data_IF_985654220811
#
_entry.id   IF_985654220811
#
_cell.length_a   1.000
_cell.length_b   1.000
_cell.length_c   1.000
_cell.angle_alpha   90.00
_cell.angle_beta   90.00
_cell.angle_gamma   90.00
#
_symmetry.space_group_name_H-M   'P 1'
#
loop_
_entity.id
_entity.type
_entity.pdbx_description
1 polymer ?
#
# COMPACT_ATOMS: atom_id res chain seq x y z
N UNK A 1 21.58 -17.01 -7.14
CA UNK A 1 20.09 -17.80 -6.22
C UNK A 1 19.18 -16.76 -6.59
N UNK A 2 19.19 -15.27 -6.27
CA UNK A 2 18.31 -14.08 -6.42
C UNK A 2 17.95 -13.98 -7.87
N UNK A 3 18.43 -13.93 -8.96
CA UNK A 3 17.86 -13.50 -9.92
C UNK A 3 16.95 -14.76 -10.70
N UNK A 4 17.30 -15.96 -10.29
CA UNK A 4 16.89 -17.12 -10.12
C UNK A 4 15.46 -17.31 -9.16
N UNK A 5 15.34 -16.56 -8.67
CA UNK A 5 13.99 -16.00 -7.44
C UNK A 5 12.85 -14.93 -7.77
N UNK A 6 13.92 -13.83 -8.71
CA UNK A 6 12.98 -12.43 -9.04
C UNK A 6 12.41 -13.31 -10.43
N UNK A 7 13.25 -13.63 -11.63
CA UNK A 7 12.72 -14.40 -12.82
C UNK A 7 11.32 -15.46 -12.44
N UNK A 8 11.33 -16.00 -11.26
CA UNK A 8 10.36 -16.91 -11.35
C UNK A 8 9.33 -16.56 -10.89
N UNK A 9 9.15 -15.86 -9.95
CA UNK A 9 8.49 -14.45 -9.37
C UNK A 9 7.44 -13.84 -10.94
N UNK A 10 8.50 -13.49 -11.42
CA UNK A 10 7.71 -12.33 -12.55
C UNK A 10 7.24 -13.60 -13.47
N UNK A 11 7.49 -15.22 -13.48
CA UNK A 11 6.65 -15.90 -14.59
C UNK A 11 4.97 -16.30 -14.07
N UNK A 12 4.78 -15.61 -12.32
CA UNK A 12 3.62 -15.63 -12.21
C UNK A 12 2.74 -14.43 -11.59
N UNK A 13 3.43 -13.19 -11.61
CA UNK A 13 3.60 -11.84 -11.81
C UNK A 13 3.73 -11.05 -12.36
N UNK A 14 3.28 -9.79 -12.33
CA UNK A 14 3.82 -8.89 -13.03
C UNK A 14 4.46 -7.88 -11.81
N UNK A 15 5.39 -7.00 -11.71
CA UNK A 15 5.53 -6.17 -10.54
C UNK A 15 6.66 -4.92 -10.64
N UNK A 16 6.63 -4.08 -9.56
CA UNK A 16 7.36 -2.98 -9.92
C UNK A 16 8.87 -3.50 -9.02
N UNK A 17 10.15 -2.66 -8.95
CA UNK A 17 11.19 -3.13 -8.75
C UNK A 17 11.17 -3.04 -6.79
N UNK A 18 10.39 -2.17 -6.69
CA UNK A 18 10.30 -1.53 -4.80
C UNK A 18 9.49 -3.17 -4.44
N UNK A 19 8.77 -3.61 -4.84
CA UNK A 19 7.84 -4.97 -4.64
C UNK A 19 8.86 -5.84 -4.49
N UNK A 20 8.97 -6.23 -5.75
CA UNK A 20 10.53 -7.77 -5.89
C UNK A 20 11.28 -7.27 -4.91
N UNK A 21 12.57 -6.27 -4.77
CA UNK A 21 12.96 -6.17 -3.59
C UNK A 21 12.94 -6.57 -2.54
N UNK A 22 11.30 -5.88 -2.13
CA UNK A 22 11.01 -6.33 -0.45
C UNK A 22 10.18 -8.07 -0.45
N UNK A 23 9.90 -8.70 -1.98
CA UNK A 23 9.49 -10.41 -1.56
C UNK A 23 10.75 -10.94 -1.71
N UNK A 24 11.82 -10.56 -2.53
CA UNK A 24 13.32 -11.59 -2.66
C UNK A 24 13.99 -11.38 -1.12
N UNK A 25 13.80 -10.25 -0.38
CA UNK A 25 14.44 -9.83 0.69
C UNK A 25 15.55 -8.77 0.12
N UNK A 26 16.06 -8.10 -0.34
CA UNK A 26 16.84 -7.31 -1.28
C UNK A 26 16.68 -5.58 -1.11
N UNK A 27 17.68 -5.12 -1.23
CA UNK A 27 17.29 -3.80 -1.73
C UNK A 27 17.08 -3.26 -3.25
N UNK A 28 16.68 -2.44 -3.30
CA UNK A 28 16.11 -1.79 -4.54
C UNK A 28 17.07 -1.80 -5.41
N UNK A 29 18.48 -1.08 -5.57
CA UNK A 29 19.27 -1.18 -6.03
C UNK A 29 19.47 -2.63 -6.68
N UNK A 30 19.81 -3.54 -5.65
CA UNK A 30 20.33 -4.81 -5.96
C UNK A 30 19.03 -5.59 -7.00
N UNK A 31 18.03 -5.36 -6.93
CA UNK A 31 16.97 -5.97 -7.25
C UNK A 31 16.99 -4.68 -8.91
N UNK A 32 16.91 -4.04 -8.79
CA UNK A 32 17.59 -3.12 -10.00
C UNK A 32 18.22 -4.22 -11.22
N UNK A 33 19.51 -3.67 -10.77
CA UNK A 33 21.02 -4.77 -11.78
C UNK A 33 20.48 -6.15 -11.62
N UNK A 34 19.51 -6.75 -11.39
CA UNK A 34 19.33 -8.41 -11.44
C UNK A 34 18.49 -8.08 -12.70
N UNK A 35 17.03 -7.20 -12.40
CA UNK A 35 16.39 -7.13 -13.59
C UNK A 35 16.86 -6.29 -15.21
N UNK A 36 17.68 -5.79 -14.86
CA UNK A 36 18.59 -4.93 -15.94
C UNK A 36 19.09 -6.49 -16.74
N UNK A 37 19.99 -7.46 -15.89
CA UNK A 37 20.65 -8.58 -16.60
C UNK A 37 19.55 -9.53 -17.14
N UNK A 38 18.56 -9.14 -16.56
CA UNK A 38 17.08 -10.45 -17.05
C UNK A 38 16.48 -9.29 -18.14
N UNK A 39 16.48 -8.36 -18.63
CA UNK A 39 15.87 -7.76 -19.03
C UNK A 39 16.90 -7.51 -20.40
N UNK A 40 18.23 -7.22 -19.90
CA UNK A 40 19.37 -7.75 -20.98
C UNK A 40 19.55 -9.25 -21.75
N UNK A 41 19.07 -9.69 -21.18
CA UNK A 41 19.00 -11.64 -21.36
C UNK A 41 18.13 -11.75 -22.02
N UNK A 42 16.84 -11.09 -22.31
CA UNK A 42 15.43 -11.04 -23.13
C UNK A 42 14.86 -12.13 -22.31
N UNK A 43 14.86 -12.37 -21.13
CA UNK A 43 13.76 -13.27 -20.27
C UNK A 43 13.14 -12.39 -19.81
N UNK A 44 13.01 -11.03 -19.37
CA UNK A 44 11.70 -10.27 -19.12
C UNK A 44 12.20 -9.03 -19.67
N UNK A 45 10.73 -8.44 -19.59
CA UNK A 45 10.32 -7.30 -20.65
C UNK A 45 9.57 -6.36 -19.21
N UNK A 46 9.75 -5.59 -19.47
CA UNK A 46 9.13 -4.31 -18.75
C UNK A 46 8.54 -3.12 -19.68
N UNK A 47 7.36 -2.60 -18.76
CA UNK A 47 6.11 -1.62 -19.60
C UNK A 47 6.71 -0.31 -17.98
N UNK A 48 6.56 0.89 -18.85
CA UNK A 48 5.89 2.29 -17.54
C UNK A 48 4.90 2.62 -17.35
N UNK A 49 4.11 2.99 -16.40
CA UNK A 49 3.13 3.04 -15.76
C UNK A 49 3.24 3.88 -14.38
N UNK A 50 2.60 5.24 -15.48
CA UNK A 50 2.64 6.55 -14.42
C UNK A 50 4.60 6.70 -14.40
N UNK A 51 4.72 6.80 -13.16
CA UNK A 51 6.20 7.25 -12.74
C UNK A 51 6.94 5.72 -11.96
N UNK A 52 6.22 4.54 -12.62
CA UNK A 52 6.92 3.05 -12.14
C UNK A 52 7.14 2.25 -13.37
N UNK A 53 8.08 1.42 -13.22
CA UNK A 53 8.57 0.61 -14.31
C UNK A 53 8.11 -0.79 -13.82
N UNK A 54 7.37 -1.81 -14.35
CA UNK A 54 6.70 -3.16 -14.21
C UNK A 54 7.26 -4.20 -15.08
N UNK A 55 7.61 -5.01 -14.63
CA UNK A 55 8.48 -6.10 -14.99
C UNK A 55 7.53 -7.46 -15.03
N UNK A 56 7.86 -7.92 -16.09
CA UNK A 56 6.74 -9.69 -16.30
C UNK A 56 7.80 -10.23 -17.08
N UNK A 57 8.06 -11.77 -17.00
CA UNK A 57 8.32 -12.74 -17.94
C UNK A 57 8.15 -12.53 -18.94
N UNK A 58 9.11 -12.25 -19.93
CA UNK A 58 9.24 -12.54 -21.61
C UNK A 58 8.04 -13.77 -21.72
N UNK A 59 7.33 -13.48 -23.05
CA UNK A 59 6.39 -14.40 -23.10
C UNK A 59 7.43 -15.09 -24.67
N UNK A 60 8.22 -16.01 -24.24
CA UNK A 60 9.23 -15.90 -25.12
C UNK A 60 9.38 -18.11 -24.33
N UNK A 61 9.59 -18.36 -25.72
CA UNK A 61 10.08 -20.26 -26.00
C UNK A 61 11.28 -19.98 -24.71
N UNK A 62 11.98 -19.65 -24.89
CA UNK A 62 13.03 -19.82 -23.61
C UNK A 62 13.41 -19.47 -22.30
N UNK A 63 11.87 -18.10 -22.37
CA UNK A 63 11.51 -18.36 -20.81
C UNK A 63 10.73 -18.94 -19.96
N UNK A 64 9.22 -19.90 -21.31
CA UNK A 64 9.10 -20.85 -20.89
C UNK A 64 9.36 -21.78 -20.56
N UNK A 65 10.63 -22.16 -21.33
CA UNK A 65 11.57 -23.52 -20.94
C UNK A 65 12.86 -23.64 -19.47
N UNK A 66 12.96 -21.94 -19.24
CA UNK A 66 14.14 -21.44 -18.32
C UNK A 66 12.98 -22.05 -17.05
N UNK A 67 11.65 -21.26 -16.76
CA UNK A 67 10.71 -21.28 -16.10
C UNK A 67 10.36 -22.90 -15.47
N UNK A 68 10.00 -24.16 -16.78
CA UNK A 68 9.96 -25.67 -16.39
C UNK A 68 11.41 -25.91 -15.72
N UNK A 69 12.32 -26.06 -15.96
CA UNK A 69 13.04 -26.11 -15.54
C UNK A 69 13.57 -25.82 -14.08
N UNK A 70 13.18 -24.29 -13.78
CA UNK A 70 13.58 -23.81 -12.33
C UNK A 70 12.68 -24.91 -11.56
N UNK A 71 11.34 -24.95 -11.97
CA UNK A 71 10.17 -25.80 -11.25
C UNK A 71 10.75 -27.46 -11.10
N UNK A 72 11.00 -27.96 -11.84
CA UNK A 72 11.80 -29.49 -12.03
C UNK A 72 12.83 -29.48 -10.81
N UNK A 73 13.46 -28.82 -11.27
CA UNK A 73 15.06 -28.40 -10.43
C UNK A 73 14.74 -28.41 -8.68
N UNK A 74 13.67 -27.15 -8.32
CA UNK A 74 13.80 -27.12 -6.98
C UNK A 74 12.54 -27.55 -6.39
N UNK A 75 11.67 -28.40 -6.54
CA UNK A 75 10.76 -28.86 -5.92
C UNK A 75 9.95 -27.84 -5.90
N UNK A 76 9.93 -26.75 -6.36
CA UNK A 76 8.69 -25.51 -5.90
C UNK A 76 7.76 -25.63 -6.82
N UNK A 77 6.49 -26.38 -6.38
CA UNK A 77 5.00 -26.14 -6.77
C UNK A 77 4.76 -25.12 -6.88
N UNK A 78 4.69 -24.33 -8.28
CA UNK A 78 3.78 -23.09 -8.90
C UNK A 78 2.40 -22.98 -7.56
N UNK A 79 2.66 -22.43 -6.71
CA UNK A 79 1.50 -21.72 -6.24
C UNK A 79 0.07 -21.66 -7.06
N UNK A 80 -1.02 -22.51 -6.57
CA UNK A 80 -1.86 -22.63 -6.95
C UNK A 80 -2.56 -21.38 -6.79
N UNK A 81 -3.50 -20.73 -8.47
CA UNK A 81 -3.83 -19.56 -8.05
C UNK A 81 -4.52 -18.96 -7.32
N UNK A 82 -5.15 -20.05 -6.21
CA UNK A 82 -5.98 -19.53 -5.25
C UNK A 82 -4.88 -19.13 -3.79
N UNK A 83 -3.49 -19.17 -3.90
CA UNK A 83 -2.60 -19.08 -2.73
C UNK A 83 -1.45 -17.63 -2.89
N UNK A 84 -1.54 -16.91 -4.20
CA UNK A 84 -0.95 -16.24 -4.49
C UNK A 84 -1.94 -14.75 -3.96
N UNK A 85 -1.89 -13.94 -3.74
CA UNK A 85 -2.52 -12.91 -3.46
C UNK A 85 -2.17 -12.51 -5.28
N UNK A 86 -2.73 -12.14 -6.16
CA UNK A 86 -2.26 -11.99 -7.53
C UNK A 86 -2.44 -10.20 -7.25
N UNK A 87 -1.48 -9.90 -7.75
CA UNK A 87 -1.30 -8.47 -8.39
C UNK A 87 -2.61 -8.30 -9.31
N UNK A 88 -3.02 -7.43 -9.34
CA UNK A 88 -4.49 -7.20 -10.34
C UNK A 88 -3.82 -7.81 -11.86
N UNK A 89 -4.32 -8.63 -12.42
CA UNK A 89 -4.11 -8.80 -13.70
C UNK A 89 -4.34 -7.23 -14.94
N UNK A 90 -3.74 -6.66 -14.71
CA UNK A 90 -4.01 -5.25 -15.81
C UNK A 90 -4.27 -5.87 -17.36
N UNK A 91 -5.58 -5.63 -17.84
CA UNK A 91 -5.58 -6.28 -19.10
C UNK A 91 -4.50 -6.03 -20.21
N UNK A 92 -4.28 -6.71 -21.23
CA UNK A 92 -3.43 -6.27 -22.14
C UNK A 92 -3.63 -4.95 -23.14
N UNK A 93 -2.46 -4.04 -22.87
CA UNK A 93 -2.25 -2.66 -23.23
C UNK A 93 -2.65 -2.84 -24.80
N UNK A 94 -3.31 -3.03 -25.26
CA UNK A 94 -3.74 -2.57 -26.80
C UNK A 94 -4.80 -1.60 -26.72
N UNK A 95 -3.60 -0.32 -27.24
CA UNK A 95 -4.58 0.72 -27.40
C UNK A 95 -5.32 1.36 -26.53
N UNK A 96 -4.90 2.28 -25.63
CA UNK A 96 -5.59 3.76 -25.43
C UNK A 96 -4.95 4.30 -24.29
N UNK A 97 -4.40 5.43 -25.10
CA UNK A 97 -3.88 6.76 -24.17
C UNK A 97 -4.51 7.57 -23.90
N UNK A 98 -5.68 7.65 -22.98
CA UNK A 98 -6.82 8.65 -22.49
C UNK A 98 -7.46 7.78 -22.06
N UNK A 99 -8.15 7.77 -20.76
CA UNK A 99 -9.18 7.73 -19.75
C UNK A 99 -8.49 7.05 -18.56
N UNK A 100 -8.25 8.49 -17.67
CA UNK A 100 -7.86 8.74 -16.44
C UNK A 100 -9.96 8.67 -15.40
N UNK A 101 -10.48 7.88 -15.74
CA UNK A 101 -11.97 7.90 -15.64
C UNK A 101 -12.37 6.49 -14.98
N UNK A 102 -11.54 5.35 -15.35
CA UNK A 102 -12.39 3.91 -14.66
C UNK A 102 -11.68 4.09 -13.60
N UNK A 103 -13.27 3.62 -12.34
CA UNK A 103 -13.11 2.87 -11.08
C UNK A 103 -12.17 2.05 -10.94
N UNK A 104 -12.19 2.00 -9.56
CA UNK A 104 -10.84 0.96 -8.94
C UNK A 104 -11.84 -0.64 -9.86
N UNK A 105 -11.00 -1.24 -9.77
CA UNK A 105 -11.27 -2.65 -9.93
C UNK A 105 -11.79 -3.52 -8.41
N UNK A 106 -12.72 -4.29 -8.28
CA UNK A 106 -12.87 -4.59 -7.06
C UNK A 106 -12.47 -5.18 -6.57
N UNK A 107 -11.36 -5.83 -6.68
CA UNK A 107 -9.98 -6.19 -6.43
C UNK A 107 -8.85 -5.32 -5.28
N UNK A 108 -9.06 -4.20 -6.30
CA UNK A 108 -8.09 -2.76 -6.14
C UNK A 108 -8.93 -2.32 -4.74
N UNK A 109 -10.08 -1.93 -4.59
CA UNK A 109 -11.21 -1.72 -3.87
C UNK A 109 -11.10 -2.32 -2.38
N UNK A 110 -10.56 -3.82 -2.52
CA UNK A 110 -11.21 -4.51 -1.38
C UNK A 110 -9.49 -4.32 -0.83
N UNK A 111 -8.92 -4.37 -1.39
CA UNK A 111 -7.13 -4.00 -0.68
C UNK A 111 -7.40 -2.94 -0.12
N UNK A 112 -8.15 -1.93 -0.59
CA UNK A 112 -8.02 -0.45 -0.35
C UNK A 112 -8.65 0.04 1.18
N UNK A 113 -9.78 -1.08 1.07
CA UNK A 113 -10.72 -1.23 2.18
C UNK A 113 -9.74 -1.70 3.68
N UNK A 114 -9.40 -2.87 3.13
CA UNK A 114 -8.25 -3.43 4.27
C UNK A 114 -7.30 -1.94 4.85
N UNK A 115 -6.88 -1.72 3.90
CA UNK A 115 -6.06 -0.82 4.02
C UNK A 115 -6.46 0.35 5.16
N UNK A 116 -7.77 0.60 4.63
CA UNK A 116 -8.36 1.76 5.42
C UNK A 116 -9.05 1.10 7.20
N UNK A 117 -9.40 -0.48 7.06
CA UNK A 117 -9.77 -0.72 8.34
C UNK A 117 -8.48 -1.16 8.97
N UNK A 118 -7.54 -1.56 8.44
CA UNK A 118 -6.06 -1.43 9.41
C UNK A 118 -5.79 -0.33 10.06
N UNK A 119 -5.60 0.94 9.02
CA UNK A 119 -5.46 2.18 9.80
C UNK A 119 -6.65 2.95 10.69
N UNK A 120 -7.93 2.62 10.56
CA UNK A 120 -8.92 2.81 11.35
C UNK A 120 -8.93 2.09 12.85
N UNK A 121 -8.49 0.89 12.60
CA UNK A 121 -8.27 0.37 14.42
C UNK A 121 -7.43 0.29 14.75
N UNK A 122 -6.74 0.93 13.90
CA UNK A 122 -5.62 1.36 15.03
C UNK A 122 -4.69 3.00 14.91
N UNK A 123 -5.23 3.74 15.52
CA UNK A 123 -5.44 5.22 15.32
C UNK A 123 -4.23 6.01 16.24
N UNK A 124 -3.95 4.85 16.92
CA UNK A 124 -3.17 5.43 18.21
C UNK A 124 -1.75 5.00 17.73
N UNK A 125 -1.92 4.15 16.95
CA UNK A 125 -0.19 3.92 16.52
C UNK A 125 0.02 4.98 15.16
N UNK A 126 1.47 4.79 14.99
CA UNK A 126 1.43 5.10 13.51
C UNK A 126 1.86 4.39 12.29
N UNK A 127 1.14 3.75 11.54
CA UNK A 127 1.41 3.09 10.38
C UNK A 127 2.51 3.58 9.30
N UNK A 128 3.24 3.25 8.81
CA UNK A 128 3.52 4.22 7.69
C UNK A 128 3.08 3.28 6.69
N UNK A 129 3.39 3.99 5.23
CA UNK A 129 3.20 3.82 4.14
C UNK A 129 3.76 2.78 3.73
N UNK A 130 4.98 2.21 3.59
CA UNK A 130 6.07 1.84 3.51
C UNK A 130 5.91 0.56 4.35
N UNK A 131 5.13 0.30 5.62
CA UNK A 131 4.40 -0.92 5.87
C UNK A 131 3.00 -1.48 5.38
N UNK A 132 2.69 -0.01 5.23
CA UNK A 132 0.92 -0.88 4.12
C UNK A 132 1.62 -1.66 2.88
N UNK A 133 2.53 -0.83 2.46
CA UNK A 133 3.03 -1.54 0.96
C UNK A 133 3.45 -2.70 0.92
N UNK A 134 4.53 -3.28 2.17
CA UNK A 134 4.63 -4.38 2.40
C UNK A 134 3.80 -5.38 2.30
N UNK A 135 2.52 -5.16 3.63
CA UNK A 135 1.75 -5.93 4.17
C UNK A 135 1.02 -6.30 2.97
N UNK A 136 0.22 -5.35 2.00
CA UNK A 136 -0.37 -5.24 0.95
C UNK A 136 -0.08 -5.73 -0.51
N UNK A 137 1.60 -5.90 -0.61
CA UNK A 137 1.97 -6.21 -1.73
C UNK A 137 2.17 -5.04 -2.83
N UNK A 138 1.34 -3.75 -2.13
CA UNK A 138 1.16 -2.85 -3.29
C UNK A 138 2.11 -1.59 -3.19
N UNK A 139 2.40 -1.04 -4.35
CA UNK A 139 3.51 0.50 -4.49
C UNK A 139 2.89 0.92 -3.42
N UNK A 140 3.57 2.05 -2.91
CA UNK A 140 3.42 2.93 -2.39
C UNK A 140 2.85 4.34 -3.06
N UNK A 141 3.00 4.63 -4.27
CA UNK A 141 2.04 5.26 -5.13
C UNK A 141 0.77 5.29 -5.56
N UNK A 142 0.96 3.95 -5.84
CA UNK A 142 -0.81 3.17 -6.63
C UNK A 142 -1.35 3.74 -5.06
N UNK A 143 -1.02 2.93 -3.97
CA UNK A 143 -1.64 3.06 -2.87
C UNK A 143 -2.15 4.46 -2.36
N UNK A 144 -1.61 5.69 -2.23
CA UNK A 144 -2.27 6.73 -2.40
C UNK A 144 -2.70 6.80 -3.33
N UNK A 145 -2.67 6.85 -4.78
CA UNK A 145 -3.53 7.66 -6.10
C UNK A 145 -5.29 6.42 -5.55
N UNK A 146 -4.85 5.49 -5.61
CA UNK A 146 -6.08 4.26 -5.63
C UNK A 146 -7.10 5.04 -3.90
N UNK A 147 -6.29 4.88 -3.14
CA UNK A 147 -6.69 5.44 -2.04
C UNK A 147 -7.49 6.53 -2.12
N UNK A 148 -7.09 8.05 -2.22
CA UNK A 148 -7.37 9.25 -3.22
C UNK A 148 -8.45 8.81 -3.74
N UNK A 149 -8.46 8.35 -4.94
CA UNK A 149 -9.19 7.35 -5.32
C UNK A 149 -10.96 7.28 -5.10
N UNK A 150 -10.69 6.48 -3.70
CA UNK A 150 -11.72 5.47 -3.38
C UNK A 150 -12.86 6.56 -2.03
N UNK A 151 -11.51 7.36 -1.41
CA UNK A 151 -11.80 8.09 -0.35
C UNK A 151 -11.87 9.55 -0.42
N UNK A 152 -11.52 9.78 -1.45
CA UNK A 152 -11.78 11.16 -2.10
C UNK A 152 -10.36 11.83 -1.34
N UNK A 153 -9.54 11.39 -0.24
CA UNK A 153 -8.29 12.51 0.57
C UNK A 153 -7.39 11.46 0.34
N UNK A 154 -5.93 11.93 0.92
CA UNK A 154 -5.04 10.96 1.08
C UNK A 154 -5.00 10.60 2.17
N UNK A 155 -4.51 9.77 2.63
CA UNK A 155 -4.27 8.51 3.63
C UNK A 155 -4.16 9.42 4.88
N UNK A 156 -2.75 10.29 4.86
CA UNK A 156 -3.03 10.78 5.83
C UNK A 156 -4.07 12.01 6.51
N UNK A 157 -4.58 12.80 5.42
CA UNK A 157 -5.70 13.48 5.65
C UNK A 157 -6.78 12.87 6.33
N UNK A 158 -7.28 11.87 5.89
CA UNK A 158 -8.12 10.30 5.96
C UNK A 158 -8.52 10.31 7.67
N UNK A 159 -7.03 9.68 7.95
CA UNK A 159 -6.50 9.23 9.02
C UNK A 159 -6.64 10.66 10.18
N UNK A 160 -6.05 11.44 9.78
CA UNK A 160 -6.10 12.57 11.04
C UNK A 160 -7.72 12.91 11.07
N UNK A 161 -8.77 13.14 10.13
CA UNK A 161 -10.16 13.03 10.57
C UNK A 161 -10.26 12.16 11.72
N UNK A 162 -10.72 10.49 11.46
CA UNK A 162 -11.04 9.37 12.12
C UNK A 162 -10.38 9.96 13.66
N UNK A 163 -8.97 10.33 13.81
CA UNK A 163 -8.22 10.54 15.04
C UNK A 163 -8.88 11.50 16.01
N UNK A 164 -9.67 13.09 14.66
CA UNK A 164 -10.15 14.07 15.19
C UNK A 164 -11.55 13.73 15.93
N UNK A 165 -12.10 12.80 15.14
CA UNK A 165 -13.33 12.44 15.48
C UNK A 165 -13.05 11.48 16.51
N UNK A 166 -12.45 10.24 16.70
CA UNK A 166 -12.35 9.18 18.18
C UNK A 166 -12.39 10.51 19.41
N UNK A 167 -11.06 11.59 19.09
CA UNK A 167 -10.96 12.34 19.93
C UNK A 167 -12.13 13.07 20.43
N UNK A 168 -13.03 13.99 20.01
CA UNK A 168 -14.02 14.46 20.06
C UNK A 168 -15.15 13.41 20.78
N UNK A 169 -15.66 12.03 20.94
CA UNK A 169 -15.99 10.96 20.97
C UNK A 169 -15.33 10.93 22.52
N UNK A 170 -14.10 10.91 22.84
CA UNK A 170 -13.33 10.72 24.02
C UNK A 170 -13.11 11.84 24.97
N UNK A 171 -13.28 13.06 24.81
CA UNK A 171 -13.80 14.35 25.11
C UNK A 171 -14.58 14.43 25.83
N UNK A 172 -16.05 13.77 25.35
CA UNK A 172 -17.50 13.82 25.85
C UNK A 172 -17.55 12.43 27.06
N UNK A 173 -16.84 11.54 26.50
CA UNK A 173 -17.21 9.97 27.32
C UNK A 173 -16.52 9.72 28.01
N UNK A 174 -15.32 10.23 28.43
CA UNK A 174 -14.48 10.42 29.34
C UNK A 174 -14.00 11.27 30.23
N UNK A 175 -13.49 10.57 31.52
CA UNK A 175 -12.88 11.68 32.16
C UNK A 175 -11.22 12.21 31.69
N UNK A 176 -11.11 11.39 30.94
CA UNK A 176 -9.76 11.24 30.76
C UNK A 176 -8.54 13.07 30.68
N UNK A 177 -7.82 13.49 30.71
CA UNK A 177 -6.85 14.39 30.56
C UNK A 177 -6.53 14.33 29.24
N UNK A 178 -6.61 16.13 28.92
CA UNK A 178 -6.31 16.19 27.42
C UNK A 178 -5.09 15.35 26.83
N UNK A 179 -4.24 14.79 27.87
CA UNK A 179 -2.91 14.51 27.47
C UNK A 179 -2.86 12.98 27.34
N UNK A 180 -4.12 12.34 27.89
CA UNK A 180 -4.45 11.18 27.80
C UNK A 180 -5.28 10.88 26.57
N UNK A 181 -6.03 11.49 25.93
CA UNK A 181 -6.70 12.17 24.92
C UNK A 181 -5.77 11.40 24.03
N UNK A 182 -4.96 12.90 23.75
CA UNK A 182 -3.88 13.25 22.87
C UNK A 182 -3.21 11.54 22.57
N UNK A 183 -2.64 10.79 23.81
CA UNK A 183 -2.54 9.92 23.44
C UNK A 183 -3.29 8.46 23.08
N UNK A 184 -4.58 8.47 23.20
CA UNK A 184 -5.38 7.42 23.18
C UNK A 184 -5.45 7.67 21.32
N UNK A 185 -5.54 8.92 20.87
CA UNK A 185 -5.46 8.98 19.35
C UNK A 185 -4.07 9.16 18.53
N UNK A 186 -3.03 8.92 19.52
CA UNK A 186 -1.58 8.60 18.53
C UNK A 186 -0.97 10.09 18.40
N UNK A 187 -1.08 10.68 19.51
CA UNK A 187 -0.41 12.01 19.30
C UNK A 187 0.79 12.03 20.67
N UNK A 188 1.54 12.46 20.59
CA UNK A 188 3.02 11.98 21.35
C UNK A 188 2.83 13.50 22.66
N UNK A 189 2.22 14.37 21.59
CA UNK A 189 2.35 16.28 22.31
C UNK A 189 0.99 16.30 22.05
N UNK A 190 0.59 17.31 23.92
CA UNK A 190 -0.92 17.64 23.66
C UNK A 190 -1.17 19.03 22.90
N UNK A 191 -0.11 19.50 22.67
CA UNK A 191 0.10 20.67 22.33
C UNK A 191 0.14 20.64 20.66
N UNK A 192 0.10 19.49 20.05
CA UNK A 192 0.60 19.35 18.64
C UNK A 192 -1.40 18.25 18.41
N UNK A 193 -1.70 18.07 19.58
CA UNK A 193 -3.15 17.41 19.43
C UNK A 193 -4.08 18.69 19.01
N UNK A 194 -3.90 19.34 20.57
CA UNK A 194 -4.81 20.76 20.47
C UNK A 194 -4.80 21.56 19.06
N UNK A 195 -3.64 21.85 18.59
CA UNK A 195 -3.31 22.57 17.43
C UNK A 195 -4.58 22.18 16.03
N UNK A 196 -4.32 20.29 15.99
CA UNK A 196 -4.58 19.58 15.15
C UNK A 196 -6.40 20.03 15.29
N UNK A 197 -7.09 19.40 16.90
CA UNK A 197 -8.17 19.66 17.19
C UNK A 197 -8.89 21.00 16.77
N UNK A 198 -8.08 22.01 17.08
CA UNK A 198 -8.66 23.65 16.59
C UNK A 198 -8.72 23.82 15.28
N UNK A 199 -8.11 22.98 14.47
CA UNK A 199 -7.88 23.00 13.04
C UNK A 199 -9.56 22.52 12.56
N UNK A 200 -9.64 21.21 13.13
CA UNK A 200 -10.75 20.42 12.53
C UNK A 200 -12.13 20.67 13.28
N UNK A 201 -11.93 21.43 14.22
CA UNK A 201 -13.75 21.95 15.13
C UNK A 201 -13.58 23.10 15.88
N UNK A 202 -12.37 23.81 14.87
CA UNK A 202 -12.76 25.65 14.90
C UNK A 202 -12.04 26.14 16.66
N UNK A 203 -12.32 25.02 17.74
CA UNK A 203 -12.28 25.39 18.67
C UNK A 203 -11.07 24.25 19.89
N UNK A 204 -10.62 24.79 20.78
CA UNK A 204 -9.83 24.34 21.52
C UNK A 204 -10.38 22.67 22.17
N UNK A 205 -9.78 21.72 22.63
CA UNK A 205 -9.99 20.21 22.97
C UNK A 205 -10.71 20.82 24.71
N UNK A 206 -10.37 21.71 25.26
CA UNK A 206 -10.98 21.94 26.38
C UNK A 206 -12.17 22.93 26.04
N UNK A 207 -12.31 23.74 25.58
CA UNK A 207 -13.66 24.55 25.52
C UNK A 207 -14.60 23.71 24.77
N UNK A 208 -14.18 22.58 23.47
CA UNK A 208 -15.07 21.84 22.87
C UNK A 208 -15.95 21.08 24.19
N UNK A 209 -15.00 20.32 25.23
CA UNK A 209 -15.06 19.63 26.54
C UNK A 209 -16.51 20.62 27.46
N UNK A 210 -16.01 21.71 27.48
CA UNK A 210 -16.82 22.37 28.76
C UNK A 210 -17.64 23.14 27.60
N UNK A 211 -18.18 23.01 26.33
CA UNK A 211 -19.54 23.25 25.42
C UNK A 211 -20.45 22.27 26.12
N UNK A 212 -19.82 20.86 25.54
CA UNK A 212 -20.46 19.97 25.25
C UNK A 212 -20.69 18.96 26.59
N UNK A 213 -20.02 19.29 27.51
CA UNK A 213 -20.33 18.31 29.32
C UNK A 213 -21.40 18.85 29.75
N UNK A 214 -22.54 19.80 29.16
CA UNK A 214 -23.61 20.42 29.90
C UNK A 214 -24.74 19.67 29.45
N UNK A 215 -24.79 19.02 29.23
CA UNK A 215 -25.80 17.73 28.87
C UNK A 215 -25.76 16.63 29.34
#
# INVERSE_FOLDING_TARGET
ANRVRIFWLLCHCEECVVNLAALVGMSSPAASHHLRQLKDSGLVVSRRIGKEVYYRAADTEVAGLLHQVIERTVEVTCPREEAMPHAPHLPPVDAHAGEHAAGLTPQQREIIHQVHQLLTENLDSRITIEQLSRRFLMNPSTMKELFKAEYGSSIAAHIRQHRMEKASALLLESGDSLAQVARAVGYESQSKFSAEFKKVFGMLPSEFRKLHAGH
#
